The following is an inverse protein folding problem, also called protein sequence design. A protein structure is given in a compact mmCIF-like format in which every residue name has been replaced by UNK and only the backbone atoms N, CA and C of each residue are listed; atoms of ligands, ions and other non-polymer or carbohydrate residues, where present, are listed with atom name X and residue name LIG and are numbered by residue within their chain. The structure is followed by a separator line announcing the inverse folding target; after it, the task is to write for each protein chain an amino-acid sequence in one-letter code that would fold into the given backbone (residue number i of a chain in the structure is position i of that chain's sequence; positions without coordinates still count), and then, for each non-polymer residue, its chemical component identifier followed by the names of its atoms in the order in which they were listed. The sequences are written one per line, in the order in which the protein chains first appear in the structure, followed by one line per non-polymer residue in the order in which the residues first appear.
data_IF_356127080704
#
_entry.id   IF_356127080704
#
_cell.length_a   1.000
_cell.length_b   1.000
_cell.length_c   1.000
_cell.angle_alpha   90.00
_cell.angle_beta   90.00
_cell.angle_gamma   90.00
#
_symmetry.space_group_name_H-M   'P 1'
#
loop_
_entity.id
_entity.type
_entity.pdbx_description
1 polymer ?
#
# COMPACT_ATOMS: atom_id res chain seq x y z
N UNK A 1 -3.14 -16.19 -6.49
CA UNK A 1 -2.69 -15.80 -5.24
C UNK A 1 -1.29 -15.21 -6.11
N UNK A 2 -0.51 -14.24 -6.12
CA UNK A 2 0.37 -14.27 -6.79
C UNK A 2 1.30 -13.38 -5.92
N UNK A 3 2.80 -13.80 -5.40
CA UNK A 3 3.48 -13.19 -4.97
C UNK A 3 4.33 -11.89 -5.63
N UNK A 4 4.08 -10.70 -5.33
CA UNK A 4 4.64 -9.75 -6.43
C UNK A 4 5.77 -8.58 -5.74
N UNK A 5 6.90 -7.86 -6.70
CA UNK A 5 7.38 -6.62 -5.38
C UNK A 5 7.58 -6.02 -6.61
N UNK A 6 7.13 -4.98 -6.21
CA UNK A 6 6.48 -3.42 -6.59
C UNK A 6 7.53 -2.65 -6.31
N UNK A 7 7.91 -1.54 -6.77
CA UNK A 7 8.69 -0.60 -6.30
C UNK A 7 8.59 1.15 -6.30
N UNK A 8 6.87 0.76 -6.86
CA UNK A 8 6.22 2.00 -7.09
C UNK A 8 4.68 1.82 -6.14
N UNK A 9 4.40 3.12 -6.06
CA UNK A 9 3.16 2.78 -4.92
C UNK A 9 1.95 3.19 -6.40
N UNK A 10 2.11 3.50 -7.89
CA UNK A 10 1.62 3.41 -8.73
C UNK A 10 1.37 1.96 -9.40
N UNK A 11 2.03 1.07 -8.57
CA UNK A 11 1.61 -0.61 -9.11
C UNK A 11 0.51 -1.53 -8.59
N UNK A 12 0.62 0.03 -7.29
CA UNK A 12 -0.36 -1.33 -6.17
C UNK A 12 -2.27 -1.08 -6.63
N UNK A 13 -2.45 -2.04 -6.72
CA UNK A 13 -4.32 -1.92 -6.60
C UNK A 13 -4.95 -2.41 -5.47
N UNK A 14 -6.35 -1.86 -5.72
CA UNK A 14 -7.12 -2.20 -4.09
C UNK A 14 -7.14 -4.16 -4.02
N UNK A 15 -7.34 -4.28 -2.97
CA UNK A 15 -7.07 -5.67 -2.66
C UNK A 15 -5.74 -6.31 -2.51
N UNK A 16 -4.92 -5.56 -3.00
CA UNK A 16 -3.48 -6.42 -2.79
C UNK A 16 -2.74 -6.18 -1.22
N UNK A 17 -2.26 -7.16 -0.87
CA UNK A 17 -1.91 -7.75 0.52
C UNK A 17 -0.07 -7.11 0.41
N UNK A 18 0.23 -6.32 1.65
CA UNK A 18 1.85 -5.61 1.57
C UNK A 18 2.04 -6.37 2.50
N UNK A 19 2.98 -7.34 2.23
CA UNK A 19 3.80 -8.41 3.70
C UNK A 19 5.15 -7.98 4.13
N UNK A 20 6.09 -7.33 3.58
CA UNK A 20 6.84 -6.74 3.25
C UNK A 20 7.24 -5.48 2.72
N UNK A 21 8.51 -5.11 3.75
CA UNK A 21 9.27 -3.78 2.90
C UNK A 21 10.69 -3.75 3.20
N UNK A 22 11.55 -3.61 1.68
CA UNK A 22 12.72 -4.18 2.10
C UNK A 22 13.33 -5.24 2.74
N UNK A 23 12.49 -6.42 2.22
CA UNK A 23 12.77 -7.74 3.36
C UNK A 23 12.34 -8.00 4.34
N UNK A 24 11.74 -6.84 4.86
CA UNK A 24 11.60 -6.83 6.44
C UNK A 24 10.05 -7.10 6.54
N UNK A 25 9.22 -8.29 7.02
CA UNK A 25 7.61 -8.46 6.89
C UNK A 25 6.96 -7.55 7.89
N UNK A 26 5.95 -7.81 7.61
CA UNK A 26 4.86 -6.72 8.61
C UNK A 26 4.15 -7.67 9.73
N UNK A 27 4.18 -8.07 10.74
CA UNK A 27 3.83 -8.86 11.71
C UNK A 27 2.15 -8.75 11.45
N UNK A 28 1.75 -7.62 10.38
CA UNK A 28 0.36 -7.97 10.15
C UNK A 28 0.36 -7.04 8.60
N UNK A 29 0.37 -8.22 7.89
CA UNK A 29 0.03 -7.33 6.57
C UNK A 29 -1.04 -6.18 6.36
N UNK A 30 -0.68 -5.32 5.47
CA UNK A 30 -1.44 -4.37 5.11
C UNK A 30 -2.39 -4.77 4.06
N UNK A 31 -3.86 -4.69 3.52
CA UNK A 31 -4.60 -4.82 2.64
C UNK A 31 -4.43 -3.32 1.60
N UNK A 32 -4.40 -2.88 0.72
CA UNK A 32 -4.64 -1.72 -0.32
C UNK A 32 -6.11 -1.49 -0.07
N UNK A 33 -6.72 -0.51 0.47
CA UNK A 33 -8.01 -0.25 0.43
C UNK A 33 -8.42 0.62 -0.44
N UNK A 34 -7.78 1.94 -1.07
CA UNK A 34 -7.78 2.62 -2.25
C UNK A 34 -6.33 2.82 -2.98
N UNK A 35 -6.41 2.77 -4.01
CA UNK A 35 -5.26 3.08 -5.19
C UNK A 35 -4.70 4.41 -4.81
N UNK A 36 -3.41 4.71 -5.91
CA UNK A 36 -2.74 5.63 -5.69
C UNK A 36 -3.97 7.41 -5.99
N UNK A 37 -4.63 7.97 -5.37
CA UNK A 37 -5.18 8.74 -5.25
C UNK A 37 -4.89 9.85 -5.01
N UNK A 38 -4.96 11.44 -4.72
CA UNK A 38 -5.01 12.67 -4.01
C UNK A 38 -5.79 12.13 -2.40
N UNK A 39 -5.30 12.74 -1.67
CA UNK A 39 -5.64 12.13 -0.28
C UNK A 39 -7.24 12.79 0.40
N UNK A 40 -7.00 14.06 -0.49
CA UNK A 40 -8.26 14.80 -0.77
C UNK A 40 -8.89 15.30 -1.79
N UNK A 41 -9.82 16.04 -2.03
CA UNK A 41 -10.63 16.30 -3.12
C UNK A 41 -9.44 17.66 -3.32
N UNK A 42 -8.96 17.71 -4.36
CA UNK A 42 -8.35 19.17 -4.82
C UNK A 42 -7.12 19.32 -4.45
N UNK A 43 -6.41 18.37 -3.57
CA UNK A 43 -4.99 18.26 -2.71
C UNK A 43 -3.85 17.73 -3.82
N UNK A 44 -2.49 18.48 -4.16
CA UNK A 44 -1.85 17.96 -5.14
C UNK A 44 -0.94 16.69 -4.12
N UNK A 45 -1.39 16.82 -3.02
CA UNK A 45 -0.66 15.06 -2.82
C UNK A 45 -1.59 13.98 -2.84
N UNK A 46 -1.05 13.20 -3.24
CA UNK A 46 -1.23 11.86 -3.14
C UNK A 46 -0.80 10.52 -2.16
N UNK A 47 -1.34 9.66 -2.37
CA UNK A 47 -1.14 8.34 -1.50
C UNK A 47 -2.29 7.13 -1.71
N UNK A 48 -1.74 5.80 -1.36
CA UNK A 48 -2.33 4.97 -1.37
C UNK A 48 -2.87 4.57 0.09
N UNK A 49 -3.78 4.33 0.25
CA UNK A 49 -4.90 3.71 1.64
C UNK A 49 -5.08 2.55 2.05
N UNK A 50 -4.54 2.19 3.01
CA UNK A 50 -4.84 0.60 3.60
C UNK A 50 -5.56 0.56 4.47
N UNK A 51 -6.41 -0.72 5.00
CA UNK A 51 -6.74 -1.19 5.68
C UNK A 51 -6.40 -1.31 6.95
N UNK A 52 -6.85 -0.16 8.32
CA UNK A 52 -6.21 0.17 8.94
C UNK A 52 -5.76 -1.70 10.19
N UNK A 53 -4.62 -1.74 10.40
CA UNK A 53 -4.54 -3.36 11.26
C UNK A 53 -4.99 -3.33 12.61
N UNK A 54 -5.97 -2.24 12.79
CA UNK A 54 -6.60 -1.99 14.10
C UNK A 54 -8.14 -0.97 13.99
N UNK A 55 -8.94 -1.25 14.29
CA UNK A 55 -9.98 -0.73 14.53
C UNK A 55 -9.94 0.83 14.95
N UNK A 56 -8.92 1.47 14.73
CA UNK A 56 -8.38 2.54 15.01
C UNK A 56 -9.20 3.75 13.94
N UNK A 57 -9.64 4.91 13.91
CA UNK A 57 -10.19 5.89 12.89
C UNK A 57 -8.95 6.27 12.52
N UNK A 58 -7.49 6.26 12.23
CA UNK A 58 -6.33 6.29 11.85
C UNK A 58 -6.58 6.13 10.33
N UNK A 59 -6.61 6.84 9.54
CA UNK A 59 -6.50 6.60 8.35
C UNK A 59 -4.42 6.17 8.42
N UNK A 60 -4.74 4.81 7.48
CA UNK A 60 -2.93 4.32 7.05
C UNK A 60 -3.22 4.55 5.45
N UNK A 61 -2.12 5.79 5.90
CA UNK A 61 -1.68 6.05 3.95
C UNK A 61 -0.32 6.13 3.67
N UNK A 62 0.10 5.74 2.76
CA UNK A 62 1.64 5.35 2.08
C UNK A 62 2.04 6.96 0.92
N UNK A 63 2.87 7.25 1.09
CA UNK A 63 3.30 8.40 0.14
C UNK A 63 4.41 7.90 -0.32
N UNK A 64 4.15 8.61 -1.88
CA UNK A 64 5.00 8.11 -2.87
C UNK A 64 6.53 8.75 -2.41
N UNK A 65 6.77 9.79 -1.55
CA UNK A 65 7.90 10.52 -1.41
C UNK A 65 8.62 9.45 -0.81
N UNK A 66 7.96 8.52 0.33
CA UNK A 66 8.14 7.46 1.52
C UNK A 66 8.51 6.16 1.33
N UNK A 67 7.76 5.75 -0.44
CA UNK A 67 8.04 4.38 -0.48
C UNK A 67 8.25 3.98 -2.08
N UNK A 68 8.38 4.71 -2.95
CA UNK A 68 8.91 4.80 -3.96
C UNK A 68 10.43 4.62 -4.31
N UNK A 69 11.19 3.52 -5.00
CA UNK A 69 12.28 3.04 -4.88
C UNK A 69 12.27 2.17 -3.76
N UNK A 70 11.65 1.91 -2.66
CA UNK A 70 11.35 0.64 -1.57
C UNK A 70 10.94 -0.51 -2.25
N UNK A 71 11.48 -1.68 -1.86
CA UNK A 71 10.89 -3.13 -2.39
C UNK A 71 9.65 -3.59 -1.58
N UNK A 72 8.83 -3.63 -2.36
CA UNK A 72 7.62 -3.43 -1.44
C UNK A 72 6.70 -5.25 -2.28
N UNK A 73 6.67 -6.38 -1.35
CA UNK A 73 6.70 -7.38 -1.60
C UNK A 73 4.81 -7.65 -1.21
N UNK A 74 4.28 -7.88 -1.77
CA UNK A 74 2.80 -7.97 -2.22
C UNK A 74 2.17 -9.34 -2.53
N UNK A 75 1.24 -9.84 -2.27
CA UNK A 75 -0.04 -10.59 -2.71
C UNK A 75 -1.11 -10.17 -3.62
N UNK A 76 -1.41 -10.65 -4.61
CA UNK A 76 -2.26 -10.34 -5.58
C UNK A 76 -3.51 -11.23 -5.40
N UNK A 77 -4.73 -11.25 -5.99
CA UNK A 77 -5.42 -12.32 -5.87
C UNK A 77 -5.61 -11.73 -7.94
N UNK A 78 -6.31 -13.04 -8.19
CA UNK A 78 -7.04 -13.04 -9.51
C UNK A 78 -6.14 -12.27 -10.10
N UNK A 79 -4.89 -12.34 -10.71
CA UNK A 79 -4.06 -12.46 -11.89
C UNK A 79 -4.20 -13.57 -12.78
#
# INVERSE_FOLDING_TARGET
MKELIVTKLADLREGDVLTALDGKFYAKPLTVLDELAPITTGSPVRGVRFEPPTSSGIEWVFYPAQMDGHRMTINRYGL
#
